data_IF_666757030267
#
_entry.id   IF_666757030267
#
_cell.length_a   1.000
_cell.length_b   1.000
_cell.length_c   1.000
_cell.angle_alpha   90.00
_cell.angle_beta   90.00
_cell.angle_gamma   90.00
#
_symmetry.space_group_name_H-M   'P 1'
#
loop_
_entity.id
_entity.type
_entity.pdbx_description
1 polymer ?
#
# COMPACT_ATOMS: atom_id res chain seq x y z
N UNK A 1 -23.73 12.52 -10.69
CA UNK A 1 -22.19 12.76 -9.56
C UNK A 1 -21.42 11.38 -9.08
N UNK A 2 -19.92 11.58 -8.92
CA UNK A 2 -19.37 10.29 -8.61
C UNK A 2 -18.49 10.22 -7.21
N UNK A 3 -18.47 9.31 -6.47
CA UNK A 3 -18.36 9.55 -4.92
C UNK A 3 -16.99 8.74 -4.93
N UNK A 4 -15.82 8.92 -4.79
CA UNK A 4 -14.42 7.96 -4.85
C UNK A 4 -14.24 8.00 -3.54
N UNK A 5 -14.14 6.55 -2.58
CA UNK A 5 -13.63 6.34 -1.70
C UNK A 5 -11.99 5.48 -1.81
N UNK A 6 -11.36 6.38 -1.27
CA UNK A 6 -9.56 6.29 -1.26
C UNK A 6 -9.57 5.16 -0.25
N UNK A 7 -8.89 4.14 -0.66
CA UNK A 7 -7.90 3.28 0.01
C UNK A 7 -6.44 3.82 0.42
N UNK A 8 -5.34 2.44 0.21
CA UNK A 8 -4.15 3.65 1.17
C UNK A 8 -2.80 3.24 0.01
N UNK A 9 -3.27 4.52 -0.87
CA UNK A 9 -1.93 4.86 -1.57
C UNK A 9 -0.82 5.45 -0.38
N UNK A 10 0.25 4.82 -0.93
CA UNK A 10 1.54 5.24 -1.06
C UNK A 10 2.48 6.14 -2.66
N UNK A 11 3.62 6.35 -1.88
CA UNK A 11 4.52 6.76 -3.16
C UNK A 11 5.25 7.88 -2.81
N UNK A 12 5.92 8.16 -4.17
CA UNK A 12 6.69 9.54 -3.92
C UNK A 12 5.63 10.79 -3.58
N UNK A 13 6.72 11.44 -2.11
CA UNK A 13 5.87 12.56 -1.61
C UNK A 13 5.18 12.85 -0.79
N UNK A 14 4.80 11.59 -0.28
CA UNK A 14 4.12 11.14 0.62
C UNK A 14 4.69 11.82 2.18
N UNK A 15 3.60 12.14 3.23
CA UNK A 15 4.15 12.38 4.21
C UNK A 15 5.15 11.22 5.01
N UNK A 16 6.17 11.96 5.42
CA UNK A 16 7.34 10.93 6.07
C UNK A 16 6.68 10.10 7.21
N UNK A 17 5.58 10.51 7.78
CA UNK A 17 5.02 9.42 8.79
C UNK A 17 4.44 8.08 8.46
N UNK A 18 4.05 8.13 7.30
CA UNK A 18 2.99 7.37 6.52
C UNK A 18 4.18 6.55 6.46
N UNK A 19 3.48 4.70 6.66
CA UNK A 19 3.68 3.49 6.87
C UNK A 19 5.36 2.96 5.83
N UNK A 20 4.87 3.31 4.66
CA UNK A 20 6.34 2.70 3.24
C UNK A 20 7.57 3.64 3.92
N UNK A 21 7.16 4.79 4.00
CA UNK A 21 8.44 5.80 4.52
C UNK A 21 8.93 5.78 5.47
N UNK A 22 8.32 5.29 6.46
CA UNK A 22 8.42 5.60 7.62
C UNK A 22 9.44 4.28 7.94
N UNK A 23 9.06 3.08 7.47
CA UNK A 23 10.06 2.05 7.27
C UNK A 23 11.34 1.89 6.52
N UNK A 24 11.34 2.82 5.44
CA UNK A 24 12.54 3.04 4.89
C UNK A 24 13.57 3.61 5.81
N UNK A 25 13.13 5.10 6.01
CA UNK A 25 13.64 5.48 7.10
C UNK A 25 14.35 4.60 8.36
N UNK A 26 13.43 4.04 9.01
CA UNK A 26 13.97 3.42 10.20
C UNK A 26 15.18 2.04 10.02
N UNK A 27 14.40 1.41 8.64
CA UNK A 27 15.52 0.52 8.51
C UNK A 27 16.64 1.40 8.29
N UNK A 28 17.08 2.66 7.83
CA UNK A 28 18.17 3.31 6.84
C UNK A 28 19.03 3.49 8.10
N UNK A 29 18.08 3.54 9.33
CA UNK A 29 18.71 3.85 10.98
C UNK A 29 19.89 2.76 11.50
N UNK A 30 18.98 1.50 10.92
CA UNK A 30 19.70 0.00 11.14
C UNK A 30 18.59 -0.35 12.87
N UNK A 31 17.72 0.37 12.61
CA UNK A 31 16.48 0.21 13.53
C UNK A 31 15.81 -0.86 13.49
N UNK A 32 15.22 -1.89 14.37
CA UNK A 32 14.63 -2.76 14.30
C UNK A 32 13.39 -2.55 14.51
N UNK A 33 11.96 -3.34 13.39
CA UNK A 33 10.76 -3.18 13.66
C UNK A 33 10.06 -4.67 13.95
N UNK A 34 9.20 -4.01 15.49
CA UNK A 34 8.55 -5.23 16.02
C UNK A 34 7.02 -5.21 15.31
N UNK A 35 6.54 -5.97 14.71
CA UNK A 35 5.59 -6.11 14.32
C UNK A 35 4.25 -6.34 15.63
N UNK A 36 3.74 -6.11 16.08
CA UNK A 36 2.35 -6.61 16.73
C UNK A 36 0.99 -7.50 15.94
N UNK A 37 0.85 -6.50 14.61
CA UNK A 37 -0.25 -7.33 14.06
C UNK A 37 0.09 -7.51 12.87
N UNK A 38 1.26 -8.58 12.55
CA UNK A 38 1.91 -9.01 11.15
C UNK A 38 1.27 -9.19 9.49
N UNK A 39 -0.21 -9.62 10.25
CA UNK A 39 -1.45 -10.22 9.77
C UNK A 39 -2.12 -9.21 8.99
N UNK A 40 -2.34 -8.06 9.29
CA UNK A 40 -3.45 -6.47 9.33
C UNK A 40 -2.54 -6.26 7.76
N UNK A 41 -3.54 -6.48 7.02
CA UNK A 41 -3.98 -6.77 5.89
C UNK A 41 -4.47 -5.14 5.26
N UNK A 42 -4.19 -4.07 3.95
CA UNK A 42 -4.98 -3.53 3.38
C UNK A 42 -4.35 -3.15 1.77
N UNK A 43 -5.41 -2.56 1.46
CA UNK A 43 -4.95 -2.41 0.00
C UNK A 43 -4.44 -1.45 -0.72
N UNK A 44 -3.38 -1.73 -0.81
CA UNK A 44 -1.83 -0.30 -0.65
C UNK A 44 -2.39 -0.20 -2.09
N UNK A 45 -2.17 1.06 -2.65
CA UNK A 45 -1.87 0.94 -4.22
C UNK A 45 -1.02 2.54 -4.44
N UNK A 46 -0.08 2.41 -5.02
CA UNK A 46 0.22 3.20 -5.54
C UNK A 46 0.24 4.55 -6.30
N UNK A 47 0.70 5.46 -6.26
CA UNK A 47 0.25 6.75 -6.18
C UNK A 47 -0.46 7.27 -7.49
N UNK A 48 0.58 7.06 -8.83
CA UNK A 48 0.10 6.90 -10.02
C UNK A 48 -1.55 6.03 -10.60
N UNK A 49 -0.67 5.16 -9.84
CA UNK A 49 -2.15 4.19 -10.12
C UNK A 49 -3.45 4.53 -9.75
N UNK A 50 -3.20 5.18 -8.48
CA UNK A 50 -4.23 5.85 -8.03
C UNK A 50 -4.60 7.35 -8.65
N UNK A 51 -3.94 8.30 -9.37
CA UNK A 51 -4.10 8.93 -10.49
C UNK A 51 -4.70 8.72 -11.87
N UNK A 52 -4.24 7.70 -11.88
CA UNK A 52 -4.80 6.83 -13.13
C UNK A 52 -6.33 6.29 -12.82
N UNK A 53 -6.71 5.81 -11.64
CA UNK A 53 -7.63 5.51 -11.84
C UNK A 53 -8.56 6.25 -11.14
N UNK A 54 -8.68 7.92 -10.57
CA UNK A 54 -8.91 8.90 -10.84
C UNK A 54 -9.52 9.70 -12.06
N UNK A 55 -8.53 9.27 -12.83
CA UNK A 55 -8.77 9.93 -14.08
C UNK A 55 -9.24 8.95 -15.41
N UNK A 56 -9.39 7.56 -15.11
CA UNK A 56 -10.22 6.43 -15.60
C UNK A 56 -11.57 6.48 -15.30
N UNK A 57 -12.11 6.99 -14.11
CA UNK A 57 -13.16 7.36 -13.42
C UNK A 57 -14.03 8.81 -13.99
N UNK A 58 -13.19 9.48 -14.36
CA UNK A 58 -13.47 10.67 -14.96
C UNK A 58 -13.99 10.98 -16.86
N UNK A 59 -12.75 10.36 -17.33
CA UNK A 59 -12.73 10.23 -18.60
C UNK A 59 -13.81 8.88 -18.84
N UNK A 60 -14.26 8.02 -18.07
CA UNK A 60 -15.71 7.16 -18.54
C UNK A 60 -16.61 7.97 -18.18
N UNK A 61 -16.66 8.51 -18.07
CA UNK A 61 -17.79 9.46 -16.98
C UNK A 61 -18.77 8.41 -15.92
N UNK A 62 -18.54 7.76 -15.15
CA UNK A 62 -18.82 7.27 -14.34
C UNK A 62 -20.18 7.36 -13.40
N UNK A 63 -21.00 7.36 -13.09
CA UNK A 63 -22.19 7.38 -12.26
C UNK A 63 -22.11 6.78 -10.91
N UNK A 64 -22.35 7.69 -9.64
CA UNK A 64 -22.68 6.42 -8.50
C UNK A 64 -21.24 6.35 -7.54
N UNK A 65 -20.85 5.72 -6.77
CA UNK A 65 -20.15 5.26 -5.86
C UNK A 65 -18.89 4.50 -6.50
N UNK A 66 -17.56 4.48 -6.27
CA UNK A 66 -16.38 3.41 -6.73
C UNK A 66 -15.53 3.42 -6.12
N UNK A 67 -14.99 2.45 -5.88
CA UNK A 67 -13.69 2.52 -4.78
C UNK A 67 -12.66 2.50 -6.17
N UNK A 68 -11.43 3.48 -5.45
CA UNK A 68 -10.28 2.99 -5.91
C UNK A 68 -8.53 2.71 -4.80
N UNK A 69 -8.98 1.28 -5.54
CA UNK A 69 -8.32 0.46 -4.93
C UNK A 69 -8.25 -0.74 -6.05
N UNK A 70 -6.79 -1.67 -5.69
CA UNK A 70 -6.49 -2.34 -6.26
C UNK A 70 -7.60 -3.74 -6.48
N UNK A 71 -7.81 -3.89 -5.16
CA UNK A 71 -8.93 -5.52 -4.92
C UNK A 71 -8.02 -6.04 -4.93
N UNK A 72 -5.98 -5.96 -4.22
CA UNK A 72 -5.90 -7.39 -3.67
C UNK A 72 -4.71 -6.24 -2.33
N UNK A 73 -5.07 -7.04 -1.20
CA UNK A 73 -4.30 -7.12 0.00
C UNK A 73 -3.20 -7.32 0.53
N UNK A 74 -2.22 -6.58 0.62
CA UNK A 74 -1.24 -6.73 1.48
C UNK A 74 -0.73 -6.73 2.59
N UNK A 75 -0.55 -7.80 3.08
CA UNK A 75 -0.06 -8.06 4.68
C UNK A 75 1.09 -6.85 4.97
N UNK A 76 0.88 -6.07 6.25
CA UNK A 76 2.31 -5.31 7.10
C UNK A 76 3.40 -6.24 6.59
N UNK A 77 3.17 -7.26 7.02
CA UNK A 77 4.72 -8.41 7.35
C UNK A 77 5.20 -8.19 5.77
N UNK A 78 4.48 -8.48 4.44
CA UNK A 78 4.84 -8.49 3.48
C UNK A 78 6.10 -7.10 3.30
N UNK A 79 5.17 -5.96 3.22
CA UNK A 79 5.76 -4.52 3.21
C UNK A 79 6.75 -4.20 4.07
N UNK A 80 6.72 -4.92 5.18
CA UNK A 80 8.67 -4.75 5.94
C UNK A 80 9.54 -5.42 5.54
N UNK A 81 9.31 -7.05 4.68
CA UNK A 81 9.96 -8.07 4.17
C UNK A 81 10.10 -7.09 3.37
N UNK A 82 9.75 -6.57 2.58
CA UNK A 82 10.41 -6.52 0.74
C UNK A 82 11.08 -4.90 1.08
N UNK A 83 10.59 -3.98 1.84
CA UNK A 83 11.65 -2.91 2.40
C UNK A 83 12.38 -3.68 2.78
N UNK A 84 13.46 -4.42 4.09
CA UNK A 84 14.50 -4.88 4.53
C UNK A 84 15.09 -5.60 3.70
N UNK A 85 14.46 -6.30 2.42
CA UNK A 85 14.72 -7.15 1.97
C UNK A 85 15.47 -6.37 0.85
N UNK A 86 15.38 -5.02 0.13
CA UNK A 86 15.69 -4.02 -0.30
C UNK A 86 16.90 -3.43 -0.11
N UNK A 87 17.42 -3.44 1.00
CA UNK A 87 18.16 -3.49 1.58
C UNK A 87 19.43 -3.91 2.10
N UNK A 88 18.93 -5.51 1.90
CA UNK A 88 20.01 -6.36 2.28
C UNK A 88 19.55 -6.55 3.85
N UNK A 89 18.46 -6.24 4.46
CA UNK A 89 18.64 -6.14 6.12
C UNK A 89 17.73 -7.15 6.44
N UNK A 90 17.24 -8.02 6.27
CA UNK A 90 16.19 -9.16 6.65
C UNK A 90 15.89 -9.07 7.99
N UNK A 91 17.12 -9.25 8.80
CA UNK A 91 16.58 -9.74 10.17
C UNK A 91 16.41 -8.15 11.05
N UNK A 92 15.87 -7.22 10.81
CA UNK A 92 15.56 -6.35 11.05
C UNK A 92 13.96 -6.28 11.22
N UNK A 93 13.43 -7.29 10.45
CA UNK A 93 12.39 -7.29 11.09
C UNK A 93 11.17 -8.19 11.91
N UNK A 94 11.45 -8.40 12.78
CA UNK A 94 10.49 -8.90 13.83
C UNK A 94 9.17 -8.89 14.20
N UNK A 95 8.60 -10.24 15.08
CA UNK A 95 7.26 -10.20 15.19
C UNK A 95 7.39 -10.35 16.91
N UNK A 96 5.81 -9.92 17.50
CA UNK A 96 5.47 -10.41 18.60
C UNK A 96 5.47 -11.36 18.79
N UNK A 97 5.31 -12.53 19.94
CA UNK A 97 5.23 -13.63 19.66
C UNK A 97 4.17 -13.92 21.23
N UNK A 98 2.84 -14.77 21.17
CA UNK A 98 1.95 -14.55 20.26
C UNK A 98 1.50 -13.46 19.52
N UNK A 99 1.54 -13.26 18.01
CA UNK A 99 1.08 -11.88 17.55
C UNK A 99 -0.66 -11.43 17.88
N UNK A 100 -0.82 -10.16 18.22
CA UNK A 100 -1.82 -9.55 18.36
C UNK A 100 -3.16 -9.65 17.19
N UNK A 101 -4.17 -9.57 17.93
CA UNK A 101 -5.32 -9.39 16.88
C UNK A 101 -5.78 -8.50 16.41
N UNK A 102 -5.61 -8.03 15.12
CA UNK A 102 -6.26 -6.53 14.84
C UNK A 102 -7.61 -6.30 14.41
N UNK A 103 -8.86 -6.02 15.38
CA UNK A 103 -10.33 -6.16 14.94
C UNK A 103 -10.28 -5.22 13.27
N UNK A 104 -9.45 -4.61 12.65
CA UNK A 104 -9.84 -3.59 11.17
C UNK A 104 -8.57 -4.36 10.64
N UNK A 105 -7.74 -5.53 10.57
CA UNK A 105 -6.88 -6.00 9.91
C UNK A 105 -6.95 -6.35 8.94
N UNK A 106 -8.40 -6.60 8.17
CA UNK A 106 -8.72 -7.01 6.19
C UNK A 106 -9.47 -5.38 6.04
N UNK A 107 -8.60 -4.53 5.56
CA UNK A 107 -9.33 -3.57 4.97
C UNK A 107 -9.33 -3.34 3.08
N UNK A 108 -9.73 -4.03 1.92
CA UNK A 108 -9.38 -4.56 1.28
C UNK A 108 -10.70 -4.18 0.13
N UNK A 109 -10.53 -3.21 -1.17
CA UNK A 109 -11.27 -2.27 -2.08
C UNK A 109 -12.18 -3.65 -2.64
N UNK A 110 -13.66 -3.37 -2.74
CA UNK A 110 -14.00 -4.02 -3.62
C UNK A 110 -14.40 -3.25 -5.20
N UNK A 111 -12.84 -3.68 -6.34
CA UNK A 111 -12.54 -2.90 -7.00
C UNK A 111 -13.58 -3.39 -8.57
N UNK A 112 -14.43 -3.76 -8.09
CA UNK A 112 -15.05 -5.22 -9.63
C UNK A 112 -15.45 -3.41 -10.21
N UNK A 113 -16.15 -2.47 -10.15
CA UNK A 113 -16.77 -1.50 -11.18
C UNK A 113 -15.51 -0.55 -11.56
N UNK A 114 -14.20 -0.69 -10.90
CA UNK A 114 -13.11 -0.09 -11.49
C UNK A 114 -12.53 -0.90 -12.54
N UNK A 115 -11.95 -2.12 -12.08
CA UNK A 115 -12.32 -2.77 -13.15
C UNK A 115 -12.86 -3.31 -14.12
N UNK A 116 -14.23 -3.34 -13.95
CA UNK A 116 -14.95 -3.03 -15.42
C UNK A 116 -15.09 -1.88 -16.34
N UNK A 117 -14.70 -0.87 -15.58
CA UNK A 117 -14.28 0.75 -16.56
C UNK A 117 -12.63 0.17 -17.54
N UNK A 118 -12.20 -0.99 -17.47
CA UNK A 118 -10.71 -1.74 -17.81
C UNK A 118 -9.25 -0.78 -17.33
N UNK A 119 -10.04 -0.02 -16.28
CA UNK A 119 -8.61 0.59 -15.24
C UNK A 119 -7.81 -1.07 -14.43
N UNK A 120 -6.50 -1.12 -14.80
CA UNK A 120 -5.71 -2.07 -13.99
C UNK A 120 -4.44 -1.82 -13.40
N UNK A 121 -4.29 -1.91 -11.76
CA UNK A 121 -2.75 -1.27 -11.74
C UNK A 121 -1.48 -2.15 -11.65
N UNK A 122 -0.35 -0.86 -12.75
CA UNK A 122 0.63 -1.40 -13.58
C UNK A 122 1.85 -1.25 -12.54
N UNK A 123 1.88 -0.85 -11.28
CA UNK A 123 2.96 -0.69 -10.34
C UNK A 123 2.62 -2.34 -9.41
N UNK A 124 3.64 -3.00 -9.08
CA UNK A 124 3.65 -3.87 -8.09
C UNK A 124 3.87 -2.61 -7.07
N UNK A 125 4.00 -3.91 -5.56
CA UNK A 125 4.65 -3.53 -4.28
C UNK A 125 6.14 -3.33 -4.51
N UNK A 126 6.60 -4.15 -5.05
CA UNK A 126 8.46 -4.35 -4.72
C UNK A 126 8.68 -2.82 -6.11
N UNK A 127 8.20 -2.65 -7.05
CA UNK A 127 8.18 -1.73 -7.79
C UNK A 127 7.83 -0.51 -6.98
N UNK A 128 6.82 -0.29 -6.72
CA UNK A 128 6.43 0.54 -6.25
C UNK A 128 7.50 1.65 -4.71
N UNK A 129 7.72 0.46 -4.11
CA UNK A 129 8.62 0.65 -3.08
C UNK A 129 10.15 1.14 -3.52
N UNK A 130 10.58 0.64 -4.88
CA UNK A 130 12.19 0.46 -5.12
C UNK A 130 11.57 2.54 -6.15
N UNK A 131 10.54 2.71 -6.36
CA UNK A 131 10.50 3.77 -6.48
C UNK A 131 10.69 4.80 -5.53
N UNK A 132 10.01 4.33 -4.34
CA UNK A 132 9.79 5.41 -3.33
C UNK A 132 11.41 5.82 -2.39
N UNK A 133 12.37 4.00 -2.14
CA UNK A 133 13.32 4.02 -1.73
C UNK A 133 13.91 5.02 -2.43
N UNK A 134 14.19 5.11 -4.37
CA UNK A 134 15.31 5.91 -4.77
C UNK A 134 14.55 7.24 -4.93
N UNK A 135 13.95 7.92 -4.38
CA UNK A 135 13.59 9.59 -4.04
C UNK A 135 13.64 9.45 -2.70
N UNK A 136 14.36 9.52 -2.19
CA UNK A 136 14.61 9.07 -0.31
C UNK A 136 15.84 9.83 -0.07
#
# INVERSE_FOLDING_TARGET
ACWGRVFYPYGVGEHPARLCTSLIQKFRRGEKLVLKTPHSTKDYIYITDMAAAMLTTVERKFQGTINWGTGEGIPVRRIADTVAGLMGRPELVEEVRPPQIDPLGYVVADATKLHGLGWRPEVDLRAGLERLWASL
#
